data_IF_098253665543
#
_entry.id   IF_098253665543
#
_cell.length_a   1.000
_cell.length_b   1.000
_cell.length_c   1.000
_cell.angle_alpha   90.00
_cell.angle_beta   90.00
_cell.angle_gamma   90.00
#
_symmetry.space_group_name_H-M   'P 1'
#
loop_
_entity.id
_entity.type
_entity.pdbx_description
1 polymer ?
#
# COMPACT_ATOMS: atom_id res chain seq x y z
N UNK A 1 5.46 -26.05 0.41
CA UNK A 1 4.85 -25.67 1.58
C UNK A 1 3.86 -24.86 1.90
N UNK A 2 2.83 -25.44 2.12
CA UNK A 2 1.36 -24.83 2.84
C UNK A 2 1.89 -24.03 4.31
N UNK A 3 1.25 -23.11 4.12
CA UNK A 3 1.29 -22.18 5.59
C UNK A 3 1.10 -22.20 6.44
N UNK A 4 0.05 -23.78 6.76
CA UNK A 4 -0.20 -24.49 8.40
C UNK A 4 1.07 -24.90 8.84
N UNK A 5 1.77 -25.68 7.82
CA UNK A 5 3.14 -26.16 7.94
C UNK A 5 3.69 -25.56 8.84
N UNK A 6 4.19 -24.05 8.40
CA UNK A 6 4.94 -22.90 9.04
C UNK A 6 4.70 -22.45 10.16
N UNK A 7 3.13 -22.79 10.27
CA UNK A 7 2.52 -22.01 11.91
C UNK A 7 2.49 -23.63 12.76
N UNK A 8 2.72 -24.61 12.32
CA UNK A 8 2.54 -25.64 13.48
C UNK A 8 3.90 -25.65 13.81
N UNK A 9 5.17 -25.85 13.13
CA UNK A 9 6.47 -26.23 13.91
C UNK A 9 6.82 -24.56 14.45
N UNK A 10 5.96 -23.64 14.02
CA UNK A 10 6.48 -22.14 14.64
C UNK A 10 6.12 -22.78 16.35
N UNK A 11 4.80 -23.03 16.14
CA UNK A 11 4.17 -23.42 17.66
C UNK A 11 5.17 -24.22 18.13
N UNK A 12 5.30 -25.34 17.61
CA UNK A 12 6.29 -26.62 18.47
C UNK A 12 7.61 -25.52 18.94
N UNK A 13 8.58 -24.87 18.38
CA UNK A 13 9.12 -23.87 18.58
C UNK A 13 9.34 -22.97 20.01
N UNK A 14 7.67 -23.08 20.34
CA UNK A 14 7.25 -22.33 21.58
C UNK A 14 7.01 -20.54 20.98
N UNK A 15 6.97 -20.12 19.52
CA UNK A 15 6.58 -19.22 19.33
C UNK A 15 4.60 -18.66 19.02
N UNK A 16 4.49 -17.61 18.95
CA UNK A 16 2.57 -17.68 19.32
C UNK A 16 2.65 -17.19 17.69
N UNK A 17 2.31 -17.70 16.45
CA UNK A 17 1.92 -16.70 15.79
C UNK A 17 0.53 -16.66 15.57
N UNK A 18 0.21 -15.30 14.59
CA UNK A 18 -1.72 -15.31 14.38
C UNK A 18 -1.95 -15.49 13.60
N UNK A 19 -1.52 -15.28 11.89
CA UNK A 19 -1.90 -15.43 11.13
C UNK A 19 -0.41 -15.69 10.16
N UNK A 20 -0.30 -16.82 9.00
CA UNK A 20 0.53 -16.77 8.26
C UNK A 20 -0.17 -16.87 6.72
N UNK A 21 0.66 -16.37 5.11
CA UNK A 21 0.25 -15.99 4.21
C UNK A 21 1.44 -16.25 3.05
N UNK A 22 1.76 -16.92 2.37
CA UNK A 22 1.77 -17.33 0.89
C UNK A 22 2.08 -15.95 0.16
N UNK A 23 3.26 -15.76 -0.14
CA UNK A 23 3.40 -14.49 -1.03
C UNK A 23 3.06 -14.71 -2.46
N UNK A 24 2.63 -13.82 -3.57
CA UNK A 24 2.81 -13.89 -4.60
C UNK A 24 3.18 -12.92 -5.23
N UNK A 25 3.87 -12.73 -6.76
CA UNK A 25 4.06 -11.67 -7.09
C UNK A 25 3.68 -11.43 -7.69
N UNK A 26 3.27 -10.02 -7.90
CA UNK A 26 1.99 -8.79 -7.61
C UNK A 26 1.99 -8.62 -9.46
N UNK A 27 2.94 -9.40 -10.20
CA UNK A 27 3.50 -8.79 -11.82
C UNK A 27 2.57 -10.21 -11.95
N UNK A 28 3.23 -10.70 -11.57
CA UNK A 28 2.83 -12.11 -12.81
C UNK A 28 2.30 -13.24 -12.26
N UNK A 29 1.37 -13.10 -10.67
CA UNK A 29 0.68 -14.02 -9.47
C UNK A 29 1.14 -15.43 -9.60
N UNK A 30 2.62 -15.17 -10.02
CA UNK A 30 3.45 -16.44 -9.42
C UNK A 30 3.66 -16.58 -8.19
N UNK A 31 3.73 -18.36 -7.63
CA UNK A 31 4.21 -18.09 -6.01
C UNK A 31 5.72 -17.66 -5.63
N UNK A 32 5.71 -17.08 -4.83
CA UNK A 32 7.13 -16.77 -4.56
C UNK A 32 7.20 -17.46 -2.97
N UNK A 33 8.68 -18.02 -2.85
CA UNK A 33 9.41 -18.54 -1.67
C UNK A 33 9.16 -17.56 -0.14
N UNK A 34 8.44 -16.57 -0.43
CA UNK A 34 7.91 -15.72 0.75
C UNK A 34 6.78 -15.83 1.19
N UNK A 35 6.77 -16.01 2.49
CA UNK A 35 5.67 -15.88 3.71
C UNK A 35 5.44 -14.87 4.23
N UNK A 36 4.53 -14.69 4.94
CA UNK A 36 4.25 -13.24 5.60
C UNK A 36 3.61 -13.60 6.76
N UNK A 37 4.33 -13.14 8.04
CA UNK A 37 3.78 -14.13 9.59
C UNK A 37 3.80 -12.82 10.28
N UNK A 38 2.44 -13.01 11.04
CA UNK A 38 2.06 -11.64 11.96
C UNK A 38 2.18 -12.56 13.47
N UNK A 39 2.98 -12.09 14.24
CA UNK A 39 3.55 -12.87 15.41
C UNK A 39 2.81 -11.78 16.70
N UNK A 40 2.42 -12.54 17.65
CA UNK A 40 2.15 -11.63 18.91
C UNK A 40 3.44 -10.55 19.78
N UNK A 41 3.17 -9.61 20.21
CA UNK A 41 4.55 -8.88 20.66
C UNK A 41 4.27 -9.35 22.13
N UNK A 42 5.62 -10.43 21.91
CA UNK A 42 5.96 -11.22 23.30
C UNK A 42 7.31 -11.05 23.55
N UNK A 43 8.20 -11.16 24.55
CA UNK A 43 9.03 -11.43 25.07
C UNK A 43 9.92 -12.80 24.00
N UNK A 44 9.19 -13.60 24.06
CA UNK A 44 9.58 -14.98 23.37
C UNK A 44 9.45 -15.04 21.77
N UNK A 45 8.79 -13.94 21.20
CA UNK A 45 8.70 -13.88 19.63
C UNK A 45 10.09 -12.99 19.18
N UNK A 46 10.74 -12.26 20.02
CA UNK A 46 11.83 -11.69 19.75
C UNK A 46 12.94 -12.39 19.16
N UNK A 47 13.26 -13.56 19.70
CA UNK A 47 14.04 -14.44 18.91
C UNK A 47 13.90 -15.13 18.08
N UNK A 48 13.07 -14.87 17.38
CA UNK A 48 12.56 -15.37 16.03
C UNK A 48 13.51 -15.38 14.99
N UNK A 49 14.01 -14.15 14.51
CA UNK A 49 15.35 -13.00 13.88
C UNK A 49 16.50 -14.60 14.10
N UNK A 50 16.01 -15.62 15.03
CA UNK A 50 17.62 -16.48 15.27
C UNK A 50 17.35 -17.55 14.69
N UNK A 51 16.26 -17.82 14.26
CA UNK A 51 15.86 -19.03 13.25
C UNK A 51 16.55 -18.85 12.50
N UNK A 52 17.18 -20.01 11.49
CA UNK A 52 17.89 -19.92 10.70
C UNK A 52 17.53 -21.11 9.28
N UNK A 53 16.61 -22.13 10.20
CA UNK A 53 16.01 -23.68 9.45
C UNK A 53 14.76 -23.87 10.22
N UNK A 54 13.36 -24.14 9.19
CA UNK A 54 12.46 -23.96 9.58
C UNK A 54 11.74 -24.99 8.42
N UNK A 55 11.33 -25.94 8.61
CA UNK A 55 10.47 -26.79 7.70
C UNK A 55 11.49 -28.00 6.67
N UNK A 56 12.14 -28.28 7.58
CA UNK A 56 13.60 -28.59 6.86
C UNK A 56 14.19 -27.68 5.65
N UNK A 57 14.29 -26.28 5.52
CA UNK A 57 14.60 -25.42 4.67
C UNK A 57 15.41 -24.33 5.40
N UNK A 58 16.34 -23.97 4.80
CA UNK A 58 17.20 -22.44 5.10
C UNK A 58 16.51 -21.41 4.58
N UNK A 59 15.83 -20.89 6.09
CA UNK A 59 15.48 -19.21 5.88
C UNK A 59 16.30 -18.47 6.18
N UNK A 60 15.69 -17.21 6.05
CA UNK A 60 16.17 -15.58 6.13
C UNK A 60 14.81 -14.99 6.63
N UNK A 61 15.00 -14.38 7.94
CA UNK A 61 13.67 -13.23 8.58
C UNK A 61 13.92 -12.11 8.64
N UNK A 62 12.93 -11.42 7.94
CA UNK A 62 13.11 -9.96 8.25
C UNK A 62 12.27 -9.32 8.50
N UNK A 63 12.03 -8.19 8.93
CA UNK A 63 11.16 -6.90 9.94
C UNK A 63 10.37 -6.48 8.10
N UNK A 64 9.36 -6.54 8.47
CA UNK A 64 8.40 -5.61 7.35
C UNK A 64 8.28 -4.51 8.25
N UNK A 65 8.23 -3.17 8.41
CA UNK A 65 8.17 -2.68 8.49
C UNK A 65 6.41 -2.07 7.94
N UNK A 66 6.22 -1.97 9.07
CA UNK A 66 4.19 -1.26 9.26
C UNK A 66 4.54 0.15 9.19
N UNK A 67 4.50 0.60 7.31
CA UNK A 67 4.32 1.73 6.91
C UNK A 67 2.81 1.99 7.88
N UNK A 68 2.63 2.80 9.15
CA UNK A 68 1.57 3.70 9.61
C UNK A 68 1.60 4.83 8.76
N UNK A 69 0.83 4.69 7.81
CA UNK A 69 0.14 6.02 7.24
C UNK A 69 -0.17 7.13 8.27
N UNK A 70 0.95 7.76 8.97
CA UNK A 70 0.44 8.93 9.91
C UNK A 70 0.34 10.45 9.27
N UNK A 71 -1.33 10.19 8.44
CA UNK A 71 -1.37 11.74 8.11
C UNK A 71 -1.89 12.58 9.20
N UNK A 72 -0.95 13.17 9.76
CA UNK A 72 -1.07 14.47 10.13
C UNK A 72 -1.63 15.38 9.47
N UNK A 73 -2.61 16.08 9.88
CA UNK A 73 -3.22 17.02 9.31
C UNK A 73 -2.42 18.12 9.11
N UNK A 74 -1.71 18.42 8.45
CA UNK A 74 -1.39 19.77 7.90
C UNK A 74 -2.20 20.69 8.25
N UNK A 75 -2.04 21.36 8.88
CA UNK A 75 -3.62 22.83 9.36
C UNK A 75 -2.50 23.56 7.85
N UNK A 76 -3.86 24.08 7.39
CA UNK A 76 -3.64 25.29 6.36
C UNK A 76 -3.45 26.51 6.11
N UNK A 77 -2.09 26.72 6.44
CA UNK A 77 -1.61 28.42 6.67
C UNK A 77 -1.89 28.63 5.19
N UNK A 78 -2.36 30.09 5.61
CA UNK A 78 -3.22 31.36 4.75
C UNK A 78 -2.25 31.30 3.58
N UNK A 79 -2.38 31.21 2.38
CA UNK A 79 -1.84 31.78 1.02
C UNK A 79 -1.76 33.41 1.45
N UNK A 80 -0.01 34.14 1.08
CA UNK A 80 -0.29 35.54 0.85
C UNK A 80 -0.76 35.83 -0.28
N UNK A 81 -1.98 36.73 -0.15
CA UNK A 81 -2.66 37.64 -1.81
C UNK A 81 -1.08 38.16 -2.34
N UNK A 82 -0.97 37.97 -3.14
CA UNK A 82 0.06 39.15 -4.00
C UNK A 82 -0.83 39.64 -5.17
N UNK A 83 -1.32 40.48 -5.84
CA UNK A 83 -1.78 41.47 -6.52
C UNK A 83 -1.13 41.71 -7.65
N UNK A 84 -1.29 40.70 -8.76
CA UNK A 84 -1.00 41.57 -10.10
C UNK A 84 -2.22 42.05 -10.87
N UNK A 85 -2.36 43.19 -10.70
CA UNK A 85 -3.27 43.91 -11.70
C UNK A 85 -2.76 43.59 -13.60
N UNK A 86 -4.29 43.45 -14.05
CA UNK A 86 -4.08 43.42 -14.99
C UNK A 86 -5.40 43.98 -15.81
N UNK A 87 -5.38 45.28 -16.15
CA UNK A 87 -6.79 46.53 -16.66
C UNK A 87 -7.84 46.00 -17.42
N UNK A 88 -9.29 45.97 -17.12
CA UNK A 88 -10.08 46.21 -17.96
C UNK A 88 -10.27 46.11 -19.72
N UNK A 89 -11.30 45.18 -20.10
CA UNK A 89 -12.80 45.56 -20.86
C UNK A 89 -13.36 44.57 -20.83
N UNK A 90 -14.51 43.91 -20.56
CA UNK A 90 -15.44 44.17 -20.69
C UNK A 90 -16.86 43.76 -21.59
N UNK A 91 -17.87 43.18 -21.56
CA UNK A 91 -18.62 41.94 -21.98
C UNK A 91 -19.76 41.79 -22.92
N UNK A 92 -20.04 41.11 -23.12
CA UNK A 92 -21.42 40.57 -23.42
C UNK A 92 -21.43 39.95 -25.26
N UNK A 93 -21.92 38.88 -25.34
CA UNK A 93 -22.73 38.24 -26.37
C UNK A 93 -23.58 37.17 -25.51
N UNK A 94 -24.82 37.53 -26.23
CA UNK A 94 -25.79 36.05 -25.57
C UNK A 94 -26.16 35.23 -26.30
N UNK A 95 -25.95 33.93 -26.19
CA UNK A 95 -26.93 32.77 -27.23
C UNK A 95 -28.15 33.17 -27.92
N UNK A 96 -28.27 33.14 -29.02
CA UNK A 96 -29.46 32.20 -29.97
C UNK A 96 -28.77 32.24 -31.37
N UNK A 97 -29.28 30.57 -31.75
CA UNK A 97 -30.15 29.89 -32.37
C UNK A 97 -29.92 30.41 -33.92
N UNK A 98 -29.53 29.52 -35.20
CA UNK A 98 -30.30 29.12 -36.29
C UNK A 98 -29.21 28.26 -37.17
N UNK A 99 -30.25 27.73 -37.42
CA UNK A 99 -30.16 26.38 -38.40
C UNK A 99 -29.70 26.83 -40.14
N UNK A 100 -29.45 25.47 -40.21
CA UNK A 100 -29.42 25.40 -42.29
C UNK A 100 -28.16 25.64 -42.89
N UNK A 101 -27.36 25.20 -43.69
CA UNK A 101 -27.90 23.87 -44.57
C UNK A 101 -26.73 23.07 -45.18
N UNK A 102 -26.58 21.89 -45.32
CA UNK A 102 -27.13 20.82 -46.24
C UNK A 102 -25.72 21.16 -47.72
N UNK A 103 -25.06 20.74 -48.55
CA UNK A 103 -24.86 19.46 -48.78
C UNK A 103 -23.99 19.30 -49.26
N UNK A 104 -23.70 17.71 -48.89
CA UNK A 104 -22.24 16.97 -50.56
C UNK A 104 -22.87 16.59 -51.42
N UNK A 105 -21.72 16.80 -52.21
CA UNK A 105 -21.52 16.44 -53.75
C UNK A 105 -22.57 17.09 -55.19
#
# INVERSE_FOLDING_TARGET
>A
MPPEEIMDELVELGFQPQSCHAMTNRKTNLPMPLFLTTLTKNNINKDIYNITELCSLKIEIESFPTTKSSFSPTPLTSLPSTSKRIPSQSPYAPFTDLQKSETQT
#
